data_IF_192232646754
#
_entry.id   IF_192232646754
#
_cell.length_a   1.000
_cell.length_b   1.000
_cell.length_c   1.000
_cell.angle_alpha   90.00
_cell.angle_beta   90.00
_cell.angle_gamma   90.00
#
_symmetry.space_group_name_H-M   'P 1'
#
loop_
_entity.id
_entity.type
_entity.pdbx_description
1 polymer ?
#
# COMPACT_ATOMS: atom_id res chain seq x y z
N UNK A 1 9.08 -20.49 14.43
CA UNK A 1 8.70 -19.56 13.57
C UNK A 1 7.54 -19.79 12.57
N UNK A 2 6.56 -19.09 12.44
CA UNK A 2 5.21 -20.02 11.57
C UNK A 2 5.32 -18.96 10.45
N UNK A 3 5.52 -19.58 9.27
CA UNK A 3 5.66 -19.55 8.06
C UNK A 3 4.85 -19.05 7.29
N UNK A 4 4.39 -17.95 6.62
CA UNK A 4 3.49 -17.44 5.86
C UNK A 4 3.63 -17.12 4.57
N UNK A 5 2.61 -17.72 3.39
CA UNK A 5 3.07 -17.55 2.59
C UNK A 5 3.01 -15.71 2.04
N UNK A 6 2.27 -15.36 2.55
CA UNK A 6 2.17 -13.77 2.38
C UNK A 6 1.34 -12.74 3.63
N UNK A 7 2.19 -12.06 4.02
CA UNK A 7 1.26 -10.95 4.56
C UNK A 7 1.48 -9.63 4.18
N UNK A 8 0.48 -8.87 4.61
CA UNK A 8 0.29 -7.04 4.20
C UNK A 8 0.84 -6.54 4.88
N UNK A 9 1.47 -5.21 4.20
CA UNK A 9 1.91 -4.33 5.07
C UNK A 9 1.22 -2.99 4.59
N UNK A 10 0.21 -2.45 5.45
CA UNK A 10 -0.66 -1.53 4.91
C UNK A 10 -0.60 0.44 5.43
N UNK A 11 0.08 0.75 4.84
CA UNK A 11 0.49 2.29 4.79
C UNK A 11 -0.78 3.07 4.95
N UNK A 12 -0.76 3.48 6.79
CA UNK A 12 -1.87 4.24 7.08
C UNK A 12 -1.40 5.79 7.92
N UNK A 13 -0.24 6.15 7.30
CA UNK A 13 0.73 6.95 8.23
C UNK A 13 0.41 8.25 7.63
N UNK A 14 -0.12 8.73 6.07
CA UNK A 14 -0.03 9.67 5.61
C UNK A 14 -1.03 10.98 6.20
N UNK A 15 -0.53 12.06 6.31
CA UNK A 15 -0.96 13.39 6.76
C UNK A 15 -2.60 13.92 6.54
N UNK A 16 -2.53 13.54 5.56
CA UNK A 16 -4.14 14.15 4.44
C UNK A 16 -4.11 15.31 3.88
N UNK A 17 -3.22 16.47 4.09
CA UNK A 17 -2.90 17.74 4.43
C UNK A 17 -4.23 18.46 3.14
N UNK A 18 -3.89 17.52 2.03
CA UNK A 18 -5.02 18.05 0.71
C UNK A 18 -6.65 17.63 0.60
N UNK A 19 -7.09 16.79 2.10
CA UNK A 19 -8.52 16.64 2.07
C UNK A 19 -9.20 17.97 3.43
N UNK A 20 -8.07 19.10 3.80
CA UNK A 20 -8.50 19.87 4.50
C UNK A 20 -9.14 19.57 5.68
N UNK A 21 -10.34 20.22 5.61
CA UNK A 21 -11.21 19.86 7.17
C UNK A 21 -11.63 18.59 7.80
N UNK A 22 -11.42 17.58 6.13
CA UNK A 22 -11.59 16.50 6.57
C UNK A 22 -10.46 15.78 7.84
N UNK A 23 -9.50 15.83 7.47
CA UNK A 23 -7.99 15.34 7.76
C UNK A 23 -7.30 15.95 8.76
N UNK A 24 -8.85 17.65 9.97
CA UNK A 24 -7.73 18.56 10.47
C UNK A 24 -7.44 17.41 11.73
N UNK A 25 -8.53 16.21 12.18
CA UNK A 25 -8.42 15.49 13.45
C UNK A 25 -8.63 14.36 13.44
N UNK A 26 -8.14 14.00 12.06
CA UNK A 26 -8.19 12.22 12.07
C UNK A 26 -7.26 11.98 10.94
N UNK A 27 -6.78 11.03 10.97
CA UNK A 27 -5.90 9.98 10.03
C UNK A 27 -6.89 9.67 8.64
N UNK A 28 -6.21 10.16 7.79
CA UNK A 28 -6.97 9.55 6.04
C UNK A 28 -7.24 8.30 6.16
N UNK A 29 -7.07 7.46 6.78
CA UNK A 29 -8.05 6.04 6.53
C UNK A 29 -8.92 5.97 7.48
N UNK A 30 -8.72 6.86 8.75
CA UNK A 30 -10.01 6.75 9.62
C UNK A 30 -11.34 7.52 9.20
N UNK A 31 -10.89 8.40 7.77
CA UNK A 31 -12.61 9.25 7.32
C UNK A 31 -13.41 8.31 7.24
N UNK A 32 -14.65 8.79 7.29
CA UNK A 32 -15.45 7.86 7.44
C UNK A 32 -15.66 7.69 5.81
N UNK A 33 -16.76 6.65 5.80
CA UNK A 33 -17.42 6.92 3.90
C UNK A 33 -18.92 5.62 4.07
N UNK A 34 -19.24 6.19 3.24
CA UNK A 34 -21.13 5.72 3.20
C UNK A 34 -21.27 5.24 4.78
N UNK A 35 -21.33 6.57 5.84
CA UNK A 35 -22.11 6.73 6.60
C UNK A 35 -21.51 5.67 8.06
N UNK A 36 -21.28 4.36 7.38
CA UNK A 36 -21.05 3.25 8.47
C UNK A 36 -19.53 2.81 8.58
N UNK A 37 -18.82 2.97 7.26
CA UNK A 37 -17.15 2.63 7.34
C UNK A 37 -16.37 3.79 7.16
N UNK A 38 -15.15 2.94 7.28
CA UNK A 38 -13.49 3.93 7.31
C UNK A 38 -13.11 3.61 6.17
N UNK A 39 -11.86 4.44 5.47
CA UNK A 39 -11.45 3.76 4.23
C UNK A 39 -10.52 2.38 4.53
N UNK A 40 -10.17 2.56 5.78
CA UNK A 40 -9.54 1.60 6.18
C UNK A 40 -9.88 0.53 6.33
N UNK A 41 -11.58 0.13 6.39
CA UNK A 41 -12.44 -1.40 6.24
C UNK A 41 -11.90 -1.91 5.46
N UNK A 42 -11.89 -1.34 4.06
CA UNK A 42 -11.77 -1.42 2.57
C UNK A 42 -10.66 -3.10 2.26
N UNK A 43 -9.34 -2.09 2.61
CA UNK A 43 -8.30 -2.57 2.46
C UNK A 43 -7.95 -4.27 3.62
N UNK A 44 -8.12 -3.79 4.57
CA UNK A 44 -8.61 -5.31 5.41
C UNK A 44 -9.70 -5.87 5.22
N UNK A 45 -10.66 -5.30 4.71
CA UNK A 45 -11.77 -6.51 4.46
C UNK A 45 -10.94 -7.45 3.06
N UNK A 46 -10.91 -6.81 2.07
CA UNK A 46 -10.38 -7.43 0.83
C UNK A 46 -8.57 -8.19 1.15
N UNK A 47 -8.14 -7.75 2.35
CA UNK A 47 -7.41 -9.31 2.89
C UNK A 47 -7.40 -10.06 3.43
N UNK A 48 -8.66 -10.20 3.99
CA UNK A 48 -9.31 -11.48 4.78
C UNK A 48 -9.88 -11.90 3.68
N UNK A 49 -10.71 -11.50 2.74
CA UNK A 49 -11.61 -12.13 1.92
C UNK A 49 -10.48 -12.78 0.67
N UNK A 50 -9.07 -12.35 0.57
CA UNK A 50 -8.49 -13.09 -0.02
C UNK A 50 -7.15 -14.10 0.89
N UNK A 51 -7.45 -14.38 2.24
CA UNK A 51 -6.89 -15.44 2.72
C UNK A 51 -5.33 -14.83 3.65
N UNK A 52 -5.14 -13.59 3.28
CA UNK A 52 -4.37 -12.85 4.47
C UNK A 52 -4.89 -12.48 5.41
N UNK A 53 -4.47 -13.19 6.33
CA UNK A 53 -4.34 -13.42 7.88
C UNK A 53 -3.57 -12.64 8.93
N UNK A 54 -2.51 -11.89 8.24
CA UNK A 54 -1.37 -10.88 9.22
C UNK A 54 -1.38 -9.90 8.15
N UNK A 55 -1.84 -9.01 9.14
CA UNK A 55 -1.48 -7.43 8.25
C UNK A 55 -1.22 -6.91 9.35
N UNK A 56 0.38 -5.78 9.11
CA UNK A 56 1.08 -4.82 9.78
C UNK A 56 0.34 -3.41 9.06
N UNK A 57 -0.34 -2.91 10.01
CA UNK A 57 -0.80 -1.66 9.62
C UNK A 57 0.16 0.04 10.50
N UNK A 58 0.36 0.26 9.27
CA UNK A 58 1.76 1.38 9.47
C UNK A 58 1.20 2.70 9.91
N UNK A 59 1.13 3.48 11.06
CA UNK A 59 0.17 4.36 11.52
C UNK A 59 1.42 5.67 12.12
N UNK A 60 0.98 7.39 12.04
CA UNK A 60 1.99 7.96 12.07
C UNK A 60 0.91 9.04 12.82
N UNK A 61 0.29 9.80 12.09
CA UNK A 61 -0.25 10.94 12.05
C UNK A 61 -1.64 10.78 12.67
N UNK A 62 -2.23 11.35 13.58
CA UNK A 62 -3.54 11.29 13.95
C UNK A 62 -4.25 9.58 14.79
N UNK A 63 -2.99 9.21 14.65
CA UNK A 63 -3.40 7.40 15.06
C UNK A 63 -4.50 7.36 16.09
N UNK A 64 -4.92 8.05 17.03
CA UNK A 64 -6.12 7.45 18.48
C UNK A 64 -7.51 6.93 17.44
N UNK A 65 -7.98 7.67 16.96
CA UNK A 65 -9.35 7.42 16.09
C UNK A 65 -9.07 6.07 15.33
N UNK A 66 -7.88 6.07 14.47
CA UNK A 66 -7.56 5.16 13.91
C UNK A 66 -7.30 3.26 14.30
N UNK A 67 -6.68 3.82 15.65
CA UNK A 67 -6.41 2.61 16.19
C UNK A 67 -7.44 2.40 17.00
N UNK A 68 -8.12 3.79 17.40
CA UNK A 68 -9.43 2.66 17.97
C UNK A 68 -10.20 1.88 17.35
N UNK A 69 -10.75 2.29 16.38
CA UNK A 69 -11.54 1.65 14.83
C UNK A 69 -10.45 0.58 14.69
N UNK A 70 -9.75 0.15 14.64
CA UNK A 70 -9.26 -0.89 14.41
C UNK A 70 -9.06 -2.38 15.24
N UNK A 71 -9.07 -1.70 16.47
CA UNK A 71 -8.85 -2.13 17.99
C UNK A 71 -7.91 -3.54 18.05
N UNK A 72 -8.36 -4.82 17.84
CA UNK A 72 -7.59 -6.03 17.92
C UNK A 72 -7.84 -6.75 16.63
N UNK A 73 -9.03 -5.95 15.46
CA UNK A 73 -9.09 -6.62 14.24
C UNK A 73 -10.47 -7.68 14.39
N UNK A 74 -11.24 -7.26 15.48
CA UNK A 74 -12.58 -8.42 15.63
C UNK A 74 -13.39 -8.29 14.49
N UNK A 75 -13.66 -7.15 14.14
CA UNK A 75 -14.67 -6.93 12.42
C UNK A 75 -14.36 -7.34 11.37
N UNK A 76 -12.96 -7.85 11.33
CA UNK A 76 -12.18 -8.51 9.73
C UNK A 76 -11.87 -10.03 10.42
N UNK A 77 -12.03 -10.35 11.47
CA UNK A 77 -11.76 -11.96 11.79
C UNK A 77 -10.00 -11.62 11.94
N UNK A 78 -9.25 -11.09 12.34
CA UNK A 78 -8.00 -10.76 12.33
C UNK A 78 -7.27 -10.39 13.70
N UNK A 79 -8.45 -10.64 14.78
CA UNK A 79 -7.93 -11.05 16.30
C UNK A 79 -7.44 -12.20 16.17
N UNK A 80 -6.10 -12.79 15.92
CA UNK A 80 -5.64 -14.06 15.64
C UNK A 80 -4.60 -14.24 16.71
N UNK A 81 -4.09 -15.09 16.91
CA UNK A 81 -3.09 -15.42 18.94
C UNK A 81 -2.16 -15.61 17.37
N UNK A 82 -1.66 -15.76 16.12
CA UNK A 82 -0.69 -16.27 14.87
C UNK A 82 -1.36 -15.48 13.82
N UNK A 83 -0.79 -14.61 13.84
CA UNK A 83 -0.98 -13.40 12.51
C UNK A 83 -1.93 -12.01 12.94
N UNK A 84 -3.02 -12.16 12.20
CA UNK A 84 -3.89 -11.37 12.87
C UNK A 84 -3.87 -9.39 12.52
N UNK A 85 -4.29 -8.62 12.71
CA UNK A 85 -3.90 -7.46 12.64
C UNK A 85 -2.71 -6.74 13.66
N UNK A 86 -1.97 -6.00 13.45
CA UNK A 86 -0.79 -5.54 13.95
C UNK A 86 -0.96 -4.05 13.63
N UNK A 87 -0.98 -2.73 14.74
CA UNK A 87 -0.39 -1.29 14.30
C UNK A 87 0.76 -1.43 14.90
N UNK A 88 1.70 -0.46 13.81
CA UNK A 88 2.58 -0.36 14.19
C UNK A 88 2.81 0.77 13.94
N UNK A 89 3.24 1.61 14.87
CA UNK A 89 3.69 3.46 14.98
C UNK A 89 5.62 2.90 14.75
N UNK A 90 5.69 4.53 14.34
CA UNK A 90 6.86 5.03 14.23
C UNK A 90 7.12 4.87 16.18
N UNK A 91 8.37 3.54 16.32
CA UNK A 91 9.43 3.99 17.38
C UNK A 91 10.59 4.47 17.62
N UNK A 92 11.17 5.03 19.33
CA UNK A 92 12.07 5.12 19.10
C UNK A 92 13.08 4.36 19.12
N UNK A 93 14.71 4.24 18.84
CA UNK A 93 15.15 3.29 19.24
C UNK A 93 16.41 4.20 19.88
N UNK A 94 17.27 3.49 20.56
CA UNK A 94 17.99 4.20 21.69
C UNK A 94 18.97 5.43 21.53
N UNK A 95 18.56 6.12 20.44
CA UNK A 95 19.48 7.97 20.41
C UNK A 95 18.50 8.32 19.25
N UNK A 96 17.62 7.99 18.49
CA UNK A 96 16.83 8.72 17.44
C UNK A 96 15.49 8.18 17.29
N UNK A 97 14.33 9.64 17.42
CA UNK A 97 13.47 8.94 17.57
C UNK A 97 13.19 9.48 15.75
N UNK A 98 13.03 8.79 15.06
CA UNK A 98 12.19 8.82 13.46
C UNK A 98 11.50 8.13 13.36
N UNK A 99 10.64 9.58 12.95
CA UNK A 99 9.22 9.35 12.07
C UNK A 99 9.24 8.93 10.61
N UNK A 100 8.46 8.08 10.16
CA UNK A 100 8.91 7.55 8.71
C UNK A 100 9.06 8.60 7.74
N UNK A 101 10.07 8.25 7.27
CA UNK A 101 10.52 9.14 6.02
C UNK A 101 10.31 8.80 4.66
N UNK A 102 9.16 8.45 4.26
CA UNK A 102 8.56 8.27 3.49
C UNK A 102 8.26 6.72 3.36
N UNK A 103 7.00 5.88 2.50
CA UNK A 103 6.62 4.87 2.25
C UNK A 103 7.76 3.86 2.38
N UNK A 104 8.71 3.75 1.92
CA UNK A 104 9.35 2.39 2.01
C UNK A 104 10.16 2.52 3.60
N UNK A 105 10.85 3.74 3.78
CA UNK A 105 11.24 3.81 5.01
C UNK A 105 10.72 3.21 6.19
N UNK A 106 9.01 3.24 6.21
CA UNK A 106 8.31 2.99 7.42
C UNK A 106 8.12 1.30 7.01
N UNK A 107 8.20 1.04 5.91
CA UNK A 107 8.50 -0.51 5.56
C UNK A 107 9.74 -1.22 6.47
N UNK A 108 10.87 -0.32 6.26
CA UNK A 108 12.09 -1.00 6.14
C UNK A 108 12.47 -0.82 7.97
N UNK A 109 11.68 0.39 8.82
CA UNK A 109 12.10 0.17 10.47
C UNK A 109 10.96 -1.10 10.80
N UNK A 110 9.78 -1.94 10.22
CA UNK A 110 9.48 -2.54 10.24
C UNK A 110 9.65 -4.08 9.72
N UNK A 111 11.21 -4.07 9.46
CA UNK A 111 11.58 -5.18 8.96
C UNK A 111 11.55 -6.67 9.66
N UNK A 112 11.86 -6.55 10.89
CA UNK A 112 11.82 -7.29 12.08
C UNK A 112 10.59 -7.39 11.81
N UNK A 113 8.84 -7.27 12.31
CA UNK A 113 8.01 -7.89 12.39
C UNK A 113 7.96 -8.69 11.07
N UNK A 114 7.99 -8.09 9.71
CA UNK A 114 8.42 -9.31 8.48
C UNK A 114 9.10 -10.37 8.96
N UNK A 115 10.17 -10.22 9.38
CA UNK A 115 11.09 -11.06 9.30
C UNK A 115 10.85 -12.17 10.43
N UNK A 116 9.56 -12.09 11.44
CA UNK A 116 9.06 -13.02 12.55
C UNK A 116 8.31 -13.94 11.92
N UNK A 117 7.48 -13.65 10.62
CA UNK A 117 6.91 -14.76 9.77
C UNK A 117 7.72 -15.51 8.77
N UNK A 118 8.82 -14.59 8.43
CA UNK A 118 9.35 -15.41 7.24
C UNK A 118 8.48 -15.65 6.09
N UNK A 119 7.91 -14.60 5.39
CA UNK A 119 6.66 -14.75 4.37
C UNK A 119 7.47 -15.23 2.67
N UNK A 120 6.71 -15.39 1.93
CA UNK A 120 7.79 -15.96 0.67
C UNK A 120 7.17 -14.40 0.03
N UNK A 121 6.34 -13.92 0.49
CA UNK A 121 5.95 -12.99 -0.69
C UNK A 121 5.12 -12.02 0.44
N UNK A 122 5.29 -10.19 0.23
CA UNK A 122 4.81 -9.68 1.21
C UNK A 122 4.03 -8.63 -0.12
N UNK A 123 2.75 -8.46 0.55
CA UNK A 123 1.52 -7.16 0.06
C UNK A 123 1.87 -5.87 0.52
N UNK A 124 2.29 -4.64 -0.30
CA UNK A 124 2.06 -3.27 0.11
C UNK A 124 0.94 -2.47 -0.20
N UNK A 125 0.42 -2.14 0.62
CA UNK A 125 -1.11 -1.73 0.61
C UNK A 125 -1.32 -0.12 0.38
N UNK A 126 -1.57 0.74 -0.07
CA UNK A 126 -1.96 2.33 0.72
C UNK A 126 -3.09 2.16 1.35
N UNK A 127 -3.46 2.87 2.31
CA UNK A 127 -4.56 2.92 3.77
C UNK A 127 -5.60 3.95 3.16
N UNK A 128 -5.47 4.45 1.94
CA UNK A 128 -6.29 5.62 1.07
C UNK A 128 -7.01 5.67 0.16
N UNK A 129 -7.14 4.38 -0.41
CA UNK A 129 -8.01 4.38 -1.42
C UNK A 129 -9.63 3.33 -1.24
N UNK A 130 -10.56 3.51 -2.16
CA UNK A 130 -11.53 2.61 -1.35
C UNK A 130 -11.66 1.21 -3.30
N UNK A 131 -11.70 0.78 -2.79
CA UNK A 131 -11.93 -0.68 -3.77
C UNK A 131 -12.35 -1.86 -3.11
N UNK A 132 -12.63 -3.04 -4.04
CA UNK A 132 -12.76 -4.06 -3.96
C UNK A 132 -12.01 -4.96 -4.85
N UNK A 133 -11.24 -6.25 -4.09
CA UNK A 133 -10.01 -6.96 -5.06
C UNK A 133 -9.60 -7.87 -4.42
N UNK A 134 -9.35 -8.82 -4.89
CA UNK A 134 -8.86 -10.21 -4.55
C UNK A 134 -7.09 -10.66 -5.15
N UNK A 135 -7.02 -10.52 -3.54
CA UNK A 135 -5.34 -10.29 -3.67
C UNK A 135 -4.67 -11.54 -4.36
N UNK A 136 -5.22 -12.65 -3.56
CA UNK A 136 -5.01 -14.20 -4.15
C UNK A 136 -4.66 -13.86 -5.76
N UNK A 137 -5.71 -13.65 -6.32
CA UNK A 137 -5.48 -13.62 -8.07
C UNK A 137 -4.35 -12.89 -8.40
N UNK A 138 -4.21 -11.78 -7.86
CA UNK A 138 -2.94 -11.14 -7.87
C UNK A 138 -1.74 -12.02 -8.16
N UNK A 139 -1.58 -12.20 -6.46
CA UNK A 139 -0.91 -13.45 -5.99
C UNK A 139 -0.68 -14.90 -6.99
N UNK A 140 -1.67 -15.19 -7.82
CA UNK A 140 -1.12 -16.15 -8.59
C UNK A 140 -0.57 -15.62 -9.76
N UNK A 141 -1.27 -14.51 -10.26
CA UNK A 141 -0.16 -13.97 -11.24
C UNK A 141 0.97 -13.26 -11.56
N UNK A 142 1.65 -13.35 -9.94
CA UNK A 142 3.19 -13.24 -9.74
C UNK A 142 3.24 -14.22 -9.90
N UNK A 143 3.25 -15.57 -9.17
CA UNK A 143 3.89 -16.49 -9.42
C UNK A 143 3.70 -17.51 -10.86
N UNK A 144 2.65 -17.11 -11.70
CA UNK A 144 2.54 -17.37 -13.19
C UNK A 144 3.90 -16.73 -13.94
N UNK A 145 4.43 -15.49 -13.67
CA UNK A 145 4.83 -14.57 -14.31
C UNK A 145 6.03 -15.14 -13.84
N UNK A 146 6.58 -15.64 -12.37
CA UNK A 146 7.77 -15.51 -11.70
C UNK A 146 7.83 -13.76 -11.43
N UNK A 147 7.40 -13.47 -11.13
CA UNK A 147 7.85 -11.81 -11.02
C UNK A 147 8.38 -11.83 -9.79
N UNK A 148 9.51 -10.56 -9.74
CA UNK A 148 10.01 -10.70 -8.20
C UNK A 148 9.27 -9.05 -7.89
N UNK A 149 8.82 -8.30 -8.52
CA UNK A 149 7.60 -7.36 -8.27
C UNK A 149 6.12 -7.83 -9.29
N UNK A 150 5.01 -7.26 -8.79
CA UNK A 150 4.17 -6.78 -9.12
C UNK A 150 3.41 -5.59 -9.10
N UNK A 151 3.02 -5.00 -9.81
CA UNK A 151 2.47 -3.64 -9.37
C UNK A 151 0.70 -3.71 -9.99
N UNK A 152 -0.18 -3.12 -9.05
CA UNK A 152 -1.35 -3.31 -9.31
C UNK A 152 -1.84 -1.91 -10.19
N UNK A 153 -2.15 -2.01 -11.25
CA UNK A 153 -2.46 -1.02 -12.36
C UNK A 153 -3.84 -0.99 -12.98
N UNK A 154 -4.08 0.51 -12.85
CA UNK A 154 -5.42 0.90 -13.59
C UNK A 154 -5.87 1.59 -15.11
N UNK A 155 -6.38 1.78 -15.94
CA UNK A 155 -6.32 3.21 -16.75
C UNK A 155 -6.90 4.15 -16.23
N UNK A 156 -6.26 5.08 -16.15
CA UNK A 156 -7.33 6.77 -16.08
C UNK A 156 -7.24 7.38 -17.24
N UNK A 157 -7.87 8.48 -17.34
CA UNK A 157 -7.39 9.90 -18.39
C UNK A 157 -6.12 10.20 -18.54
N UNK A 158 -5.41 10.90 -19.39
CA UNK A 158 -4.63 11.04 -19.59
C UNK A 158 -3.98 12.21 -18.71
N UNK A 159 -5.50 13.10 -18.49
CA UNK A 159 -5.41 14.22 -17.78
C UNK A 159 -5.26 14.15 -16.13
N UNK A 160 -5.64 13.06 -15.57
CA UNK A 160 -5.47 12.43 -13.77
C UNK A 160 -3.89 11.55 -14.32
N UNK A 161 -3.79 11.16 -15.17
CA UNK A 161 -2.05 10.27 -15.55
C UNK A 161 -0.98 10.88 -14.71
N UNK A 162 -0.68 12.53 -15.19
CA UNK A 162 0.46 13.17 -13.67
C UNK A 162 0.24 13.28 -12.53
N UNK A 163 -0.80 12.55 -11.86
CA UNK A 163 -1.17 12.62 -10.63
C UNK A 163 -0.37 11.21 -10.15
N UNK A 164 -0.38 10.47 -10.71
CA UNK A 164 -0.18 8.99 -10.23
C UNK A 164 1.80 8.40 -10.87
N UNK A 165 1.88 7.45 -10.22
CA UNK A 165 3.11 6.90 -10.42
C UNK A 165 2.45 6.04 -12.02
N UNK A 166 2.80 6.41 -13.18
CA UNK A 166 2.57 5.81 -14.65
C UNK A 166 3.73 4.45 -14.57
N UNK A 167 2.69 3.29 -15.27
CA UNK A 167 3.49 2.17 -15.71
C UNK A 167 3.66 2.42 -17.28
N UNK A 168 5.10 1.92 -17.82
CA UNK A 168 4.93 1.35 -19.22
C UNK A 168 5.12 0.30 -19.09
N UNK A 169 4.26 -0.83 -19.53
CA UNK A 169 4.35 -2.43 -19.77
C UNK A 169 4.31 -2.48 -21.11
N UNK A 170 4.67 -3.80 -22.09
CA UNK A 170 4.70 -4.41 -23.22
C UNK A 170 3.33 -5.20 -23.31
N UNK A 171 3.33 -5.91 -23.94
CA UNK A 171 2.04 -6.70 -24.31
C UNK A 171 1.75 -8.17 -23.44
N UNK A 172 3.28 -8.46 -22.89
CA UNK A 172 3.18 -9.19 -21.71
C UNK A 172 2.89 -9.04 -20.49
N UNK A 173 2.60 -7.52 -20.12
CA UNK A 173 2.52 -6.97 -19.45
C UNK A 173 3.71 -7.26 -18.13
N UNK A 174 4.73 -7.18 -18.77
CA UNK A 174 6.39 -6.97 -18.62
C UNK A 174 6.34 -5.37 -18.68
N UNK A 175 6.68 -5.08 -17.28
CA UNK A 175 6.81 -3.38 -16.91
C UNK A 175 8.03 -2.92 -17.36
N UNK A 176 8.12 -1.95 -18.65
CA UNK A 176 9.53 -0.87 -19.03
C UNK A 176 9.93 -0.19 -18.78
N UNK A 177 9.41 0.65 -18.01
CA UNK A 177 9.37 2.11 -17.26
C UNK A 177 8.67 1.89 -15.95
N UNK A 178 8.84 3.30 -15.74
CA UNK A 178 8.06 3.74 -14.35
C UNK A 178 8.08 5.16 -13.79
N UNK A 179 7.29 6.01 -13.93
CA UNK A 179 7.50 7.93 -14.12
C UNK A 179 6.53 8.16 -12.51
N UNK A 180 7.25 8.44 -11.70
CA UNK A 180 6.80 9.19 -10.62
C UNK A 180 5.92 10.39 -10.69
N UNK A 181 5.00 10.19 -10.92
CA UNK A 181 3.94 11.15 -11.40
C UNK A 181 4.71 12.68 -12.03
N UNK A 182 4.66 12.01 -13.45
CA UNK A 182 5.39 12.66 -14.66
C UNK A 182 5.03 14.10 -14.93
N UNK A 183 5.05 14.89 -15.29
CA UNK A 183 4.46 16.39 -16.31
C UNK A 183 3.81 16.13 -17.13
N UNK A 184 4.19 14.86 -18.38
CA UNK A 184 3.58 14.50 -19.26
C UNK A 184 4.25 12.94 -19.20
N UNK A 185 3.16 12.75 -19.02
CA UNK A 185 2.64 10.37 -18.99
C UNK A 185 2.64 10.13 -20.12
N UNK A 186 3.51 8.82 -20.71
CA UNK A 186 3.81 8.29 -21.31
C UNK A 186 2.90 7.25 -21.48
N UNK A 187 2.20 6.83 -20.71
CA UNK A 187 0.81 5.77 -20.43
C UNK A 187 -0.17 6.56 -19.88
N UNK A 188 -1.16 5.56 -19.73
CA UNK A 188 -2.50 6.01 -18.89
C UNK A 188 -2.58 4.94 -17.88
N UNK A 189 -1.86 4.06 -17.95
CA UNK A 189 -1.62 2.60 -17.15
C UNK A 189 -0.99 3.09 -15.71
N UNK A 190 -2.04 3.99 -14.77
CA UNK A 190 -1.47 4.25 -13.51
C UNK A 190 -1.46 3.03 -12.31
N UNK A 191 -0.20 3.46 -11.26
CA UNK A 191 -0.07 2.21 -10.38
C UNK A 191 -1.35 2.86 -9.11
N UNK A 192 -1.55 1.58 -8.85
CA UNK A 192 -2.86 1.90 -7.66
C UNK A 192 -1.89 1.77 -6.55
N UNK A 193 -0.36 1.85 -5.90
CA UNK A 193 -0.34 1.92 -4.80
C UNK A 193 -0.03 0.32 -4.34
N UNK A 194 -0.43 -0.24 -4.90
CA UNK A 194 -0.69 -1.63 -4.49
C UNK A 194 0.47 -2.56 -5.11
N UNK A 195 1.29 -2.72 -4.15
CA UNK A 195 2.29 -3.97 -4.78
C UNK A 195 2.66 -5.47 -3.72
N UNK A 196 3.09 -6.47 -5.13
CA UNK A 196 3.23 -8.01 -4.09
C UNK A 196 5.02 -8.05 -4.55
N UNK A 197 5.61 -8.15 -3.82
CA UNK A 197 7.21 -8.56 -3.75
C UNK A 197 7.54 -9.49 -3.07
N UNK A 198 8.41 -10.47 -4.10
CA UNK A 198 9.73 -11.58 -3.79
C UNK A 198 9.86 -11.09 -2.29
N UNK A 199 9.17 -11.44 -0.85
CA UNK A 199 10.45 -11.22 -0.03
C UNK A 199 11.96 -11.09 0.13
N UNK A 200 12.25 -11.76 -0.59
CA UNK A 200 13.70 -11.51 -0.46
C UNK A 200 14.12 -10.21 -1.25
N UNK A 201 13.70 -10.04 -2.20
CA UNK A 201 13.83 -9.01 -3.39
C UNK A 201 13.18 -7.64 -2.64
N UNK A 202 12.09 -7.22 -1.88
CA UNK A 202 11.77 -6.46 -0.96
C UNK A 202 13.08 -5.91 0.31
N UNK A 203 13.39 -7.16 0.85
CA UNK A 203 14.14 -7.22 1.77
C UNK A 203 15.63 -6.87 1.03
N UNK A 204 15.89 -7.24 0.41
CA UNK A 204 17.93 -6.72 -0.21
C UNK A 204 17.21 -4.96 -0.13
N UNK A 205 16.56 -4.70 -1.45
CA UNK A 205 16.14 -3.62 -1.36
C UNK A 205 16.09 -2.72 -0.31
N UNK A 206 15.42 -2.87 0.44
CA UNK A 206 14.99 -2.07 1.85
C UNK A 206 16.24 -1.83 2.40
N UNK A 207 17.13 -2.74 2.79
CA UNK A 207 18.33 -3.19 3.64
C UNK A 207 19.62 -2.23 2.33
N UNK A 208 19.84 -2.17 1.40
CA UNK A 208 20.41 -1.63 0.71
C UNK A 208 20.17 0.16 0.62
N UNK A 209 18.95 0.49 0.38
CA UNK A 209 18.27 1.81 0.38
C UNK A 209 18.58 2.64 1.69
N UNK A 210 18.93 1.82 2.82
CA UNK A 210 18.41 2.08 4.44
C UNK A 210 19.02 3.43 5.00
N UNK A 211 20.15 4.38 4.58
CA UNK A 211 20.42 5.43 4.48
C UNK A 211 20.34 6.57 3.78
N UNK A 212 19.52 6.07 2.58
CA UNK A 212 18.36 7.64 2.21
C UNK A 212 17.63 7.75 2.88
N UNK A 213 17.76 9.94 3.59
CA UNK A 213 17.31 10.48 4.03
C UNK A 213 15.69 10.21 4.33
N UNK A 214 15.28 9.74 3.06
CA UNK A 214 13.67 9.69 2.33
C UNK A 214 13.72 8.64 1.93
N UNK A 215 12.89 8.04 1.87
CA UNK A 215 12.94 6.47 0.91
C UNK A 215 11.25 6.09 0.47
N UNK A 216 11.27 5.94 -0.71
CA UNK A 216 9.34 6.02 -1.34
C UNK A 216 9.76 4.94 -2.73
N UNK A 217 8.49 4.06 -2.24
CA UNK A 217 8.36 2.79 -3.23
C UNK A 217 8.84 3.32 -4.64
N UNK A 218 7.65 4.29 -5.26
CA UNK A 218 8.47 5.21 -6.77
C UNK A 218 9.35 5.43 -6.83
N UNK A 219 9.75 6.17 -5.86
CA UNK A 219 11.24 7.09 -6.44
C UNK A 219 11.98 6.62 -6.23
N UNK A 220 12.28 5.22 -5.20
CA UNK A 220 13.37 4.62 -4.91
C UNK A 220 13.40 2.95 -4.87
N UNK A 221 12.34 2.16 -4.58
CA UNK A 221 12.16 0.92 -4.55
C UNK A 221 12.50 0.17 -5.90
N UNK A 222 11.29 1.21 -6.68
CA UNK A 222 10.76 0.32 -8.26
C UNK A 222 12.04 0.67 -8.82
N UNK A 223 12.55 1.85 -8.91
CA UNK A 223 14.00 2.29 -10.09
C UNK A 223 14.97 1.52 -9.14
N UNK A 224 15.36 0.96 -8.01
CA UNK A 224 16.56 0.17 -7.52
C UNK A 224 15.91 -1.34 -8.18
N UNK A 225 14.89 -1.77 -8.50
CA UNK A 225 14.25 -2.94 -9.00
C UNK A 225 14.92 -3.13 -10.45
N UNK A 226 14.46 -2.02 -11.35
CA UNK A 226 14.82 -1.74 -12.68
C UNK A 226 16.41 -2.17 -12.50
N UNK A 227 17.16 -1.33 -11.93
CA UNK A 227 18.23 -1.07 -12.13
C UNK A 227 19.18 -2.62 -12.08
N UNK A 228 18.82 -3.22 -10.79
CA UNK A 228 19.34 -4.86 -10.45
C UNK A 228 18.55 -5.93 -11.72
N UNK A 229 17.76 -5.29 -12.51
CA UNK A 229 17.34 -6.59 -13.68
C UNK A 229 16.06 -7.40 -12.83
N UNK A 230 15.81 -6.92 -11.72
CA UNK A 230 14.45 -7.70 -11.39
C UNK A 230 13.51 -7.87 -12.11
N UNK A 231 11.89 -8.46 -12.56
CA UNK A 231 11.32 -8.87 -12.82
C UNK A 231 9.69 -8.35 -12.70
N UNK A 232 9.50 -6.81 -13.33
CA UNK A 232 8.46 -6.53 -12.64
C UNK A 232 7.47 -6.56 -13.62
N UNK A 233 6.22 -6.63 -13.39
CA UNK A 233 4.58 -6.96 -14.19
C UNK A 233 3.67 -5.98 -13.48
N UNK A 234 3.19 -5.91 -14.38
CA UNK A 234 1.94 -4.89 -14.56
C UNK A 234 0.45 -5.64 -14.49
N UNK A 235 0.26 -5.75 -13.21
CA UNK A 235 -1.54 -6.62 -12.66
C UNK A 235 -2.61 -5.80 -12.77
N UNK A 236 -3.06 -5.77 -14.32
CA UNK A 236 -4.26 -4.67 -14.48
C UNK A 236 -5.50 -5.15 -14.35
N UNK A 237 -5.90 -4.02 -13.33
CA UNK A 237 -7.21 -4.48 -12.25
C UNK A 237 -8.13 -3.71 -12.46
N UNK A 238 -9.62 -4.66 -12.95
CA UNK A 238 -10.99 -4.10 -14.04
C UNK A 238 -11.67 -4.14 -12.28
N UNK A 239 -12.04 -3.15 -12.20
CA UNK A 239 -12.93 -2.77 -10.97
C UNK A 239 -13.15 -1.50 -10.27
N UNK A 240 -14.04 -1.03 -9.70
CA UNK A 240 -13.83 0.25 -8.87
C UNK A 240 -12.73 0.38 -8.02
N UNK A 241 -12.27 1.81 -8.67
CA UNK A 241 -11.30 2.25 -7.47
C UNK A 241 -11.02 3.48 -7.55
N UNK A 242 -11.13 4.28 -6.52
CA UNK A 242 -11.34 5.71 -5.99
C UNK A 242 -10.51 6.04 -4.99
N UNK A 243 -9.13 7.06 -5.36
CA UNK A 243 -8.19 7.72 -4.34
C UNK A 243 -8.96 8.42 -4.01
N UNK A 244 -9.53 8.61 -2.71
CA UNK A 244 -9.61 9.78 -2.02
C UNK A 244 -9.26 11.35 -2.48
N UNK A 245 -8.20 11.24 -2.57
CA UNK A 245 -7.22 12.44 -2.82
C UNK A 245 -7.68 13.58 -4.43
N UNK A 246 -8.31 12.35 -4.58
CA UNK A 246 -8.17 13.09 -6.12
C UNK A 246 -10.04 13.12 -6.87
N UNK A 247 -11.04 13.06 -5.71
CA UNK A 247 -12.02 13.14 -5.81
C UNK A 247 -12.47 14.53 -5.66
N UNK A 248 -12.83 15.27 -5.95
CA UNK A 248 -13.26 16.52 -6.10
C UNK A 248 -14.77 16.21 -5.17
N UNK A 249 -15.29 14.68 -5.36
CA UNK A 249 -16.81 14.74 -4.93
C UNK A 249 -16.89 14.27 -3.60
N UNK A 250 -15.80 14.09 -2.99
CA UNK A 250 -15.54 13.98 -0.98
C UNK A 250 -16.76 15.25 -0.72
N UNK A 251 -17.04 16.24 -1.47
CA UNK A 251 -17.86 17.62 -1.11
C UNK A 251 -19.60 17.51 -1.52
N UNK A 252 -19.74 16.26 -2.76
CA UNK A 252 -20.85 16.35 -3.58
C UNK A 252 -21.58 14.91 -3.14
N UNK A 253 -20.97 14.37 -1.99
CA UNK A 253 -21.66 13.59 -1.39
C UNK A 253 -23.17 13.97 -0.38
N UNK A 254 -23.73 14.90 -0.92
CA UNK A 254 -25.02 15.54 0.14
C UNK A 254 -25.88 14.52 -0.74
N UNK A 255 -25.48 13.14 -0.31
CA UNK A 255 -27.00 12.19 -0.84
C UNK A 255 -28.50 12.44 0.42
N UNK A 256 -29.02 13.31 -0.54
CA UNK A 256 -30.46 13.88 -0.23
C UNK A 256 -30.53 12.28 0.38
N UNK A 257 -31.37 12.91 1.49
CA UNK A 257 -32.54 11.93 1.55
C UNK A 257 -33.64 11.83 1.56
#
# INVERSE_FOLDING_TARGET
MIKKEMIAMLLAGGQGSRLGVLTSDVAKPAVAFGGKYRIIDFPLSNCINSGIDTVGVLTQYQPLRLNTHIGIGIPWDLDRNNGGVTVLPPYERSNNSEWYTGTANAIYQNLRYMESYNPEYVLILSGDHIYKMDYEVMLDFHKANHADVTIATMPVSMEEASRFGIVIADENKKIQDFEEKPEKPRSNLASMGIYIFSWKVLRDALIELKDQQSCDFGKHIIPYCFKNNKRLFAYEFNGYWNCLLYTSDAADDRISV
#
